data_IF_296339447001
#
_entry.id   IF_296339447001
#
_cell.length_a   1.000
_cell.length_b   1.000
_cell.length_c   1.000
_cell.angle_alpha   90.00
_cell.angle_beta   90.00
_cell.angle_gamma   90.00
#
_symmetry.space_group_name_H-M   'P 1'
#
loop_
_entity.id
_entity.type
_entity.pdbx_description
1 polymer ?
#
# COMPACT_ATOMS: atom_id res chain seq x y z
N UNK A 1 15.60 -19.50 4.18
CA UNK A 1 15.82 -19.48 2.77
C UNK A 1 15.32 -18.86 1.68
N UNK A 2 16.02 -18.34 0.78
CA UNK A 2 15.12 -17.60 -0.15
C UNK A 2 15.39 -18.56 -1.95
N UNK A 3 14.23 -18.66 -1.99
CA UNK A 3 14.01 -19.53 -3.28
C UNK A 3 13.67 -18.95 -4.06
N UNK A 4 14.12 -18.56 -5.72
CA UNK A 4 13.95 -18.05 -6.89
C UNK A 4 13.17 -18.85 -7.99
N UNK A 5 12.28 -18.26 -8.17
CA UNK A 5 11.21 -18.82 -9.98
C UNK A 5 11.05 -18.16 -11.03
N UNK A 6 10.81 -18.50 -11.80
CA UNK A 6 9.94 -17.55 -12.88
C UNK A 6 7.94 -17.32 -12.47
N UNK A 7 7.89 -16.06 -12.37
CA UNK A 7 6.54 -15.76 -12.09
C UNK A 7 5.73 -15.60 -13.12
N UNK A 8 6.65 -15.37 -14.78
CA UNK A 8 6.00 -15.38 -15.37
C UNK A 8 6.68 -14.42 -16.77
N UNK A 9 5.70 -13.69 -17.67
CA UNK A 9 6.45 -12.91 -18.73
C UNK A 9 5.85 -11.92 -18.73
N UNK A 10 5.88 -10.59 -19.15
CA UNK A 10 5.22 -9.24 -19.23
C UNK A 10 5.15 -9.68 -20.57
N UNK A 11 4.04 -8.97 -21.62
CA UNK A 11 3.53 -8.97 -22.62
C UNK A 11 4.15 -8.25 -23.75
N UNK A 12 5.35 -7.20 -23.40
CA UNK A 12 6.45 -6.78 -23.71
C UNK A 12 7.77 -8.62 -24.14
N UNK A 13 6.98 -9.11 -22.97
CA UNK A 13 8.30 -10.84 -23.61
C UNK A 13 9.33 -10.16 -21.97
N UNK A 14 9.66 -9.55 -21.79
CA UNK A 14 10.20 -9.48 -20.42
C UNK A 14 9.74 -10.73 -19.05
N UNK A 15 11.04 -11.10 -18.38
CA UNK A 15 10.57 -11.96 -17.60
C UNK A 15 10.40 -11.32 -16.38
N UNK A 16 9.09 -12.01 -15.39
CA UNK A 16 9.08 -11.42 -13.80
C UNK A 16 9.21 -12.56 -13.03
N UNK A 17 10.50 -12.74 -12.15
CA UNK A 17 10.75 -13.58 -11.02
C UNK A 17 9.96 -13.12 -10.05
N UNK A 18 10.07 -14.45 -9.06
CA UNK A 18 9.44 -14.48 -7.91
C UNK A 18 10.67 -15.03 -6.72
N UNK A 19 10.61 -14.46 -5.95
CA UNK A 19 11.55 -14.55 -5.14
C UNK A 19 10.64 -15.14 -4.17
N UNK A 20 11.02 -16.20 -2.70
CA UNK A 20 10.08 -16.21 -1.70
C UNK A 20 11.24 -16.36 -0.47
N UNK A 21 10.92 -16.11 0.49
CA UNK A 21 11.05 -15.90 1.83
C UNK A 21 10.70 -16.68 2.90
N UNK A 22 11.12 -17.72 3.35
CA UNK A 22 10.80 -18.64 4.32
C UNK A 22 11.11 -18.95 5.59
N UNK A 23 10.41 -18.40 6.49
CA UNK A 23 11.38 -18.82 8.07
C UNK A 23 11.18 -20.27 8.50
N UNK A 24 11.73 -20.54 9.45
CA UNK A 24 11.76 -21.71 10.27
C UNK A 24 10.50 -22.41 10.33
N UNK A 25 9.24 -21.27 10.97
CA UNK A 25 8.18 -21.41 11.34
C UNK A 25 6.85 -21.76 10.13
N UNK A 26 7.53 -21.58 8.75
CA UNK A 26 6.52 -22.12 8.00
C UNK A 26 6.29 -20.76 7.18
N UNK A 27 5.64 -19.35 8.21
CA UNK A 27 5.28 -18.01 7.37
C UNK A 27 6.29 -17.80 6.08
N UNK A 28 6.18 -17.26 4.91
CA UNK A 28 6.57 -17.59 4.12
C UNK A 28 6.18 -16.06 3.05
N UNK A 29 6.77 -14.76 2.78
CA UNK A 29 6.49 -13.94 1.73
C UNK A 29 6.78 -14.18 0.31
N UNK A 30 6.13 -14.18 -0.65
CA UNK A 30 6.88 -13.96 -2.15
C UNK A 30 6.74 -12.69 -2.95
N UNK A 31 7.81 -12.12 -3.44
CA UNK A 31 8.24 -11.07 -3.78
C UNK A 31 8.53 -10.67 -5.00
N UNK A 32 7.86 -10.33 -6.22
CA UNK A 32 8.01 -10.12 -7.65
C UNK A 32 9.11 -9.10 -7.80
N UNK A 33 9.92 -9.43 -9.18
CA UNK A 33 10.67 -8.04 -9.54
C UNK A 33 10.33 -6.79 -10.51
N UNK A 34 8.59 -7.17 -10.75
CA UNK A 34 7.73 -6.16 -11.15
C UNK A 34 7.44 -5.04 -10.07
N UNK A 35 7.85 -4.13 -9.93
CA UNK A 35 7.10 -3.13 -8.78
C UNK A 35 7.46 -3.59 -7.62
N UNK A 36 8.79 -4.45 -7.33
CA UNK A 36 9.11 -5.01 -6.13
C UNK A 36 8.36 -5.57 -5.40
N UNK A 37 7.01 -6.04 -5.95
CA UNK A 37 5.54 -6.37 -5.12
C UNK A 37 5.72 -7.19 -4.69
N UNK A 38 4.77 -7.54 -3.41
CA UNK A 38 3.97 -8.78 -2.32
C UNK A 38 2.54 -9.05 -3.44
N UNK A 39 3.38 -10.26 -3.57
CA UNK A 39 2.41 -11.42 -4.23
C UNK A 39 1.92 -12.19 -3.15
N UNK A 40 2.19 -13.10 -2.33
CA UNK A 40 1.95 -13.92 -1.99
C UNK A 40 2.35 -13.38 -0.20
N UNK A 41 1.53 -13.58 0.53
CA UNK A 41 2.08 -13.58 2.45
C UNK A 41 1.57 -14.69 3.35
N UNK A 42 1.94 -16.03 3.14
CA UNK A 42 1.27 -16.83 4.46
C UNK A 42 1.82 -16.89 5.60
N UNK A 43 0.78 -17.09 6.59
CA UNK A 43 0.94 -16.48 7.88
C UNK A 43 -0.28 -17.58 8.55
N UNK A 44 0.45 -18.06 9.61
CA UNK A 44 -0.17 -19.20 10.56
C UNK A 44 -1.73 -18.37 11.36
N UNK A 45 -2.72 -19.37 11.71
CA UNK A 45 -3.89 -18.91 11.95
C UNK A 45 -4.27 -19.11 13.61
N UNK A 46 -4.44 -19.36 14.68
CA UNK A 46 -4.66 -19.36 16.15
C UNK A 46 -4.33 -20.73 16.08
N UNK A 47 -4.58 -21.77 14.85
CA UNK A 47 -4.31 -23.49 15.01
C UNK A 47 -3.28 -23.95 14.43
N UNK A 48 -1.94 -22.45 13.85
CA UNK A 48 -0.86 -22.69 13.36
C UNK A 48 -1.22 -23.13 11.55
N UNK A 49 -2.63 -22.88 11.30
CA UNK A 49 -2.75 -23.53 9.42
C UNK A 49 -2.33 -22.11 9.10
N UNK A 50 -0.90 -22.44 7.53
CA UNK A 50 -0.75 -21.20 6.73
C UNK A 50 -1.92 -21.29 5.96
N UNK A 51 -2.02 -19.98 5.50
CA UNK A 51 -2.94 -19.05 4.77
C UNK A 51 -2.47 -18.04 4.01
N UNK A 52 -2.37 -17.69 3.18
CA UNK A 52 -2.34 -16.47 2.20
C UNK A 52 -3.42 -15.19 2.61
N UNK A 53 -2.34 -13.99 2.88
CA UNK A 53 -3.22 -12.86 3.95
C UNK A 53 -3.54 -12.07 2.96
N UNK A 54 -2.86 -11.74 1.45
CA UNK A 54 -3.13 -10.50 0.78
C UNK A 54 -4.05 -11.17 -0.80
N UNK A 55 -4.49 -9.61 -1.40
CA UNK A 55 -4.89 -9.95 -2.81
C UNK A 55 -3.69 -10.23 -3.60
N UNK A 56 -4.01 -10.62 -4.85
CA UNK A 56 -3.00 -10.45 -6.08
C UNK A 56 -3.53 -11.45 -7.19
N UNK A 57 -2.43 -11.39 -8.25
CA UNK A 57 -2.75 -12.52 -9.27
C UNK A 57 -2.01 -13.54 -9.52
N UNK A 58 -2.19 -14.26 -10.31
CA UNK A 58 -0.94 -15.36 -10.58
C UNK A 58 -0.29 -15.01 -12.35
N UNK A 59 -0.65 -13.94 -12.48
CA UNK A 59 -0.52 -13.49 -13.77
C UNK A 59 0.56 -11.95 -14.04
N UNK A 60 1.85 -11.91 -13.60
CA UNK A 60 2.25 -10.78 -13.36
C UNK A 60 1.71 -9.70 -14.85
N UNK A 61 1.15 -10.05 -15.86
CA UNK A 61 1.21 -9.12 -16.67
C UNK A 61 -0.08 -7.99 -16.06
N UNK A 62 -1.31 -8.78 -15.60
CA UNK A 62 -2.51 -8.29 -14.36
C UNK A 62 -1.86 -7.37 -13.49
N UNK A 63 -0.72 -7.34 -13.21
CA UNK A 63 -0.10 -6.46 -11.82
C UNK A 63 -0.05 -4.68 -12.69
N UNK A 64 0.04 -4.77 -14.25
CA UNK A 64 0.60 -3.42 -14.93
C UNK A 64 -0.57 -2.83 -15.23
N UNK A 65 -1.88 -3.16 -14.69
CA UNK A 65 -2.88 -2.38 -15.48
C UNK A 65 -3.35 -2.31 -13.39
N UNK A 66 -3.23 -0.81 -14.56
CA UNK A 66 -3.71 0.32 -13.26
C UNK A 66 -5.45 0.50 -12.43
N UNK A 67 -6.23 -0.25 -13.36
CA UNK A 67 -7.21 -0.11 -12.72
C UNK A 67 -8.10 -1.43 -11.79
N UNK A 68 -6.26 -2.04 -11.74
CA UNK A 68 -6.43 -3.53 -10.47
C UNK A 68 -6.35 -3.00 -9.54
N UNK A 69 -5.74 -1.90 -9.09
CA UNK A 69 -5.50 -1.46 -7.91
C UNK A 69 -3.90 -1.51 -7.43
N UNK A 70 -3.08 -1.55 -7.96
CA UNK A 70 -1.72 -1.75 -7.39
C UNK A 70 -1.60 -3.04 -6.44
N UNK A 71 -2.07 -4.24 -6.76
CA UNK A 71 -1.94 -4.74 -5.47
C UNK A 71 -0.71 -4.69 -5.19
N UNK A 72 -0.36 -5.11 -3.87
CA UNK A 72 1.28 -5.29 -3.86
C UNK A 72 2.52 -4.44 -4.24
N UNK A 73 2.26 -3.80 -5.00
CA UNK A 73 3.53 -3.21 -5.31
C UNK A 73 3.66 -1.86 -4.66
N UNK A 74 5.17 -1.66 -4.91
CA UNK A 74 5.43 -0.56 -4.38
C UNK A 74 5.18 1.09 -5.07
N UNK A 75 4.73 1.80 -4.18
CA UNK A 75 4.16 3.18 -5.21
C UNK A 75 5.59 3.89 -5.03
N UNK A 76 5.75 5.10 -5.74
CA UNK A 76 6.27 6.54 -5.63
C UNK A 76 6.62 6.93 -6.85
N UNK A 77 7.39 7.69 -6.80
CA UNK A 77 7.74 8.64 -5.86
C UNK A 77 7.39 9.14 -5.05
N UNK A 78 6.19 9.84 -5.29
CA UNK A 78 4.88 9.96 -4.54
C UNK A 78 3.96 8.88 -4.57
N UNK A 79 3.34 8.91 -3.28
CA UNK A 79 2.32 7.98 -3.09
C UNK A 79 1.19 9.22 -3.04
N UNK A 80 -0.12 8.26 -3.39
CA UNK A 80 -1.06 8.91 -3.38
C UNK A 80 -1.55 10.59 -4.06
N UNK A 81 -2.10 11.62 -4.32
CA UNK A 81 -2.31 12.36 -4.97
C UNK A 81 -1.71 13.49 -5.31
N UNK A 82 -1.57 14.01 -6.20
CA UNK A 82 -1.22 15.59 -6.52
C UNK A 82 -2.23 16.48 -6.57
N UNK A 83 -2.66 17.33 -6.36
CA UNK A 83 -3.88 18.07 -7.25
C UNK A 83 -2.89 18.81 -8.28
N UNK A 84 -3.96 18.86 -9.48
CA UNK A 84 -3.64 19.89 -10.51
C UNK A 84 -2.14 19.10 -11.44
N UNK A 85 -1.72 17.90 -10.85
CA UNK A 85 -0.51 17.33 -11.27
C UNK A 85 0.60 18.31 -11.49
N UNK A 86 0.68 18.97 -10.29
CA UNK A 86 2.07 19.37 -10.70
C UNK A 86 2.31 20.26 -9.01
N UNK A 87 2.99 20.83 -8.83
CA UNK A 87 3.73 21.01 -7.23
C UNK A 87 5.20 22.07 -7.60
N UNK A 88 4.94 22.81 -6.59
CA UNK A 88 6.14 24.04 -6.70
C UNK A 88 7.30 23.69 -5.46
N UNK A 89 8.16 23.57 -6.08
CA UNK A 89 9.53 22.97 -4.99
C UNK A 89 10.70 23.71 -5.74
N UNK A 90 11.50 24.65 -4.47
CA UNK A 90 12.73 25.05 -4.82
C UNK A 90 12.85 26.78 -5.61
N UNK A 91 11.43 27.20 -5.68
CA UNK A 91 10.76 28.16 -6.66
C UNK A 91 11.00 27.99 -8.41
N UNK A 92 10.59 26.43 -8.39
CA UNK A 92 10.63 26.05 -10.00
C UNK A 92 8.85 25.23 -9.76
N UNK A 93 8.12 25.43 -11.04
CA UNK A 93 6.77 24.64 -11.02
C UNK A 93 7.28 22.98 -11.50
N UNK A 94 7.03 22.00 -11.27
CA UNK A 94 6.86 20.45 -11.84
C UNK A 94 5.49 20.14 -11.90
N UNK A 95 5.94 19.62 -13.49
CA UNK A 95 4.27 18.59 -13.81
C UNK A 95 4.48 17.31 -13.42
N UNK A 96 3.45 16.60 -13.39
CA UNK A 96 3.70 15.22 -13.13
C UNK A 96 2.03 14.89 -13.86
N UNK A 97 2.12 13.19 -14.30
CA UNK A 97 1.40 12.99 -15.05
C UNK A 97 -0.39 12.81 -14.56
N UNK A 98 -1.24 13.21 -15.61
CA UNK A 98 -2.63 13.34 -14.88
C UNK A 98 -3.06 11.92 -15.68
N UNK A 99 -3.36 10.87 -14.68
CA UNK A 99 -3.27 9.67 -14.52
C UNK A 99 -4.72 9.81 -13.94
N UNK A 100 -5.69 10.38 -12.95
CA UNK A 100 -6.50 10.13 -12.49
C UNK A 100 -7.56 11.68 -12.53
N UNK A 101 -8.02 11.87 -13.90
CA UNK A 101 -9.22 13.14 -14.20
C UNK A 101 -7.64 14.39 -14.09
N UNK A 102 -7.70 15.44 -13.40
CA UNK A 102 -7.21 16.41 -13.63
C UNK A 102 -6.09 16.75 -13.02
N UNK A 103 -5.32 15.09 -11.86
CA UNK A 103 -4.81 15.04 -10.69
C UNK A 103 -3.59 14.09 -11.20
N UNK A 104 -2.41 13.78 -10.41
CA UNK A 104 -1.60 12.40 -10.10
C UNK A 104 -2.28 11.66 -9.41
N UNK A 105 -2.55 10.17 -9.59
CA UNK A 105 -2.37 9.54 -8.76
C UNK A 105 -1.35 8.43 -8.67
N UNK A 106 -0.62 8.39 -7.46
CA UNK A 106 0.62 7.30 -7.39
C UNK A 106 1.69 7.92 -8.32
N UNK A 107 2.52 8.77 -8.77
CA UNK A 107 3.13 9.25 -9.48
C UNK A 107 3.00 8.96 -10.86
N UNK A 108 2.00 8.88 -11.53
CA UNK A 108 1.63 8.23 -12.96
C UNK A 108 1.85 6.70 -12.75
N UNK A 109 1.98 5.75 -12.03
CA UNK A 109 2.19 4.24 -11.93
C UNK A 109 4.06 4.01 -12.29
N UNK A 110 5.15 4.40 -12.88
CA UNK A 110 6.43 4.28 -13.44
C UNK A 110 7.10 3.19 -12.54
N UNK A 111 6.73 3.81 -11.03
CA UNK A 111 8.15 2.79 -9.77
C UNK A 111 7.12 1.61 -9.89
N UNK A 112 5.58 1.42 -9.65
CA UNK A 112 5.16 0.52 -10.17
C UNK A 112 4.46 -0.56 -10.76
N UNK A 113 4.68 -0.24 -12.25
CA UNK A 113 4.34 -0.93 -12.97
C UNK A 113 6.20 -1.26 -14.06
N UNK A 114 7.21 -0.82 -13.22
CA UNK A 114 8.83 -1.08 -14.10
C UNK A 114 9.11 -2.81 -13.27
N UNK A 115 10.13 -3.40 -13.99
CA UNK A 115 10.91 -4.38 -13.51
C UNK A 115 11.92 -3.44 -12.79
N UNK A 116 12.09 -4.23 -11.49
CA UNK A 116 13.41 -3.77 -10.06
C UNK A 116 14.19 -4.66 -10.41
N UNK A 117 15.59 -4.40 -10.33
CA UNK A 117 16.73 -5.19 -10.27
C UNK A 117 16.60 -5.28 -8.75
N UNK A 118 16.86 -6.99 -8.25
CA UNK A 118 17.53 -7.65 -7.15
C UNK A 118 19.06 -7.13 -7.35
N UNK A 119 19.52 -6.00 -5.86
CA UNK A 119 20.33 -5.38 -5.50
C UNK A 119 20.88 -6.57 -4.53
N UNK A 120 20.62 -7.40 -4.17
CA UNK A 120 20.98 -7.89 -2.67
C UNK A 120 19.93 -8.82 -2.24
N UNK A 121 21.14 -9.99 -1.65
CA UNK A 121 19.93 -10.98 -0.97
C UNK A 121 20.98 -11.73 0.32
N UNK A 122 20.48 -11.62 1.26
CA UNK A 122 20.73 -12.43 2.63
C UNK A 122 19.95 -13.63 3.08
N UNK A 123 19.98 -14.13 4.19
CA UNK A 123 19.42 -15.65 4.53
C UNK A 123 17.70 -15.40 4.50
N UNK A 124 17.44 -13.95 5.16
CA UNK A 124 15.83 -13.64 5.49
C UNK A 124 15.50 -12.53 4.61
N UNK A 125 16.12 -11.90 3.96
CA UNK A 125 16.17 -10.95 3.45
C UNK A 125 16.68 -10.30 2.04
N UNK A 126 15.76 -9.65 1.07
CA UNK A 126 15.96 -9.24 -0.40
C UNK A 126 15.35 -7.54 -0.25
N UNK A 127 16.53 -7.07 -1.12
CA UNK A 127 16.94 -5.56 -1.85
C UNK A 127 16.41 -5.43 -3.15
N UNK A 128 15.07 -4.95 -3.54
CA UNK A 128 15.16 -4.44 -4.72
C UNK A 128 15.60 -3.27 -4.89
N UNK A 129 16.06 -2.57 -5.83
CA UNK A 129 16.49 -1.36 -6.67
C UNK A 129 15.91 -1.02 -7.74
N UNK A 130 15.25 0.50 -7.99
CA UNK A 130 15.06 0.78 -9.04
C UNK A 130 15.48 2.28 -9.56
N UNK A 131 16.25 2.50 -10.42
CA UNK A 131 16.62 3.97 -10.81
C UNK A 131 15.64 4.63 -11.77
N UNK A 132 15.23 5.78 -11.45
CA UNK A 132 13.93 6.60 -12.35
C UNK A 132 14.94 7.69 -12.23
N UNK A 133 14.90 8.25 -13.89
CA UNK A 133 15.79 9.58 -14.27
C UNK A 133 15.29 10.76 -13.99
N UNK A 134 16.38 12.09 -14.29
CA UNK A 134 15.66 13.06 -13.70
C UNK A 134 14.66 13.28 -14.79
N UNK A 135 14.04 13.91 -13.91
CA UNK A 135 12.45 13.99 -14.73
C UNK A 135 11.62 13.06 -15.67
N UNK A 136 11.91 12.13 -14.88
CA UNK A 136 11.12 10.68 -14.69
C UNK A 136 9.67 11.27 -14.25
N UNK A 137 8.34 11.32 -14.81
CA UNK A 137 7.04 11.48 -14.11
C UNK A 137 7.10 12.94 -13.92
N UNK A 138 8.21 13.68 -14.23
CA UNK A 138 7.74 15.19 -13.72
C UNK A 138 8.41 15.58 -12.47
N UNK A 139 9.11 14.41 -11.53
CA UNK A 139 9.83 14.59 -10.46
C UNK A 139 11.58 15.30 -11.08
N UNK A 140 11.79 16.12 -9.93
CA UNK A 140 13.41 16.30 -10.86
C UNK A 140 14.08 16.04 -9.69
N UNK A 141 15.69 15.18 -10.37
CA UNK A 141 17.19 14.01 -10.31
C UNK A 141 16.68 13.14 -10.48
N UNK A 142 18.14 12.64 -10.50
CA UNK A 142 18.46 11.15 -10.53
C UNK A 142 17.82 10.46 -9.25
N UNK A 143 17.24 9.81 -9.20
CA UNK A 143 16.55 9.25 -8.34
C UNK A 143 16.76 7.09 -7.89
N UNK A 144 17.37 7.17 -6.98
CA UNK A 144 17.78 5.34 -7.04
C UNK A 144 16.41 5.28 -5.36
N UNK A 145 14.99 4.23 -5.86
CA UNK A 145 14.75 3.99 -4.75
C UNK A 145 14.73 2.50 -4.23
N UNK A 146 15.90 1.94 -3.42
CA UNK A 146 15.80 0.77 -2.85
C UNK A 146 14.49 0.51 -1.57
N UNK A 147 14.23 -0.75 -1.73
CA UNK A 147 13.41 -1.47 -0.75
C UNK A 147 13.79 -2.68 -0.40
N UNK A 148 14.05 -2.81 1.29
CA UNK A 148 14.74 -4.40 1.62
C UNK A 148 13.40 -5.02 2.26
N UNK A 149 12.91 -6.28 1.82
CA UNK A 149 11.77 -6.70 2.70
C UNK A 149 12.79 -7.83 3.60
N UNK A 150 12.57 -8.04 4.42
CA UNK A 150 12.95 -9.31 5.47
C UNK A 150 11.67 -9.22 6.30
N UNK A 151 11.81 -11.12 6.22
CA UNK A 151 10.67 -12.19 7.02
C UNK A 151 11.52 -12.72 8.19
N UNK A 152 11.03 -12.19 9.67
CA UNK A 152 11.61 -12.67 10.86
C UNK A 152 11.17 -13.86 11.35
N UNK A 153 12.01 -14.34 12.40
CA UNK A 153 11.64 -15.64 12.70
C UNK A 153 10.28 -15.47 13.65
N UNK A 154 9.82 -14.49 13.73
CA UNK A 154 8.55 -13.42 14.83
C UNK A 154 7.74 -13.44 13.87
N UNK A 155 7.77 -13.96 12.91
CA UNK A 155 6.58 -13.87 11.56
C UNK A 155 6.08 -11.73 11.19
N UNK A 156 7.30 -11.09 11.31
CA UNK A 156 7.45 -9.81 11.44
C UNK A 156 8.06 -9.29 9.41
N UNK A 157 7.31 -9.03 8.63
CA UNK A 157 8.35 -8.82 7.57
C UNK A 157 8.09 -7.03 7.70
N UNK A 158 9.56 -6.84 7.29
CA UNK A 158 9.81 -5.24 7.82
C UNK A 158 10.10 -4.98 6.23
N UNK A 159 9.80 -3.82 6.25
CA UNK A 159 9.79 -2.99 4.80
C UNK A 159 10.78 -1.83 5.10
N UNK A 160 11.98 -1.69 4.52
CA UNK A 160 13.14 -0.65 4.32
C UNK A 160 13.55 -0.08 3.58
N UNK A 161 13.02 1.17 3.17
CA UNK A 161 12.68 2.33 2.03
C UNK A 161 13.91 3.12 2.44
N UNK A 162 14.86 3.36 1.69
CA UNK A 162 16.20 4.22 0.93
C UNK A 162 15.92 4.51 -0.27
N UNK A 163 15.88 6.37 -0.28
CA UNK A 163 16.11 6.86 -1.18
C UNK A 163 17.65 7.51 -1.21
N UNK A 164 18.76 7.52 -2.54
CA UNK A 164 19.50 8.06 -2.75
C UNK A 164 18.97 9.38 -4.02
N UNK A 165 19.53 10.50 -4.25
CA UNK A 165 19.13 11.27 -5.22
C UNK A 165 20.35 12.17 -5.18
N UNK A 166 20.84 12.68 -6.71
CA UNK A 166 22.16 13.73 -6.67
C UNK A 166 21.59 15.19 -6.69
N UNK A 167 20.23 15.23 -6.34
CA UNK A 167 20.12 16.83 -6.03
C UNK A 167 18.70 16.71 -5.10
N UNK A 168 18.22 17.62 -4.56
CA UNK A 168 17.30 17.77 -3.96
C UNK A 168 15.89 17.48 -4.56
N UNK A 169 14.90 16.55 -4.27
CA UNK A 169 13.30 16.40 -4.72
C UNK A 169 12.43 15.50 -3.72
N UNK A 170 11.50 15.36 -4.26
CA UNK A 170 10.66 14.83 -3.22
C UNK A 170 10.07 13.10 -3.19
N UNK A 171 9.66 12.93 -1.80
CA UNK A 171 10.08 11.32 -2.16
C UNK A 171 8.58 11.34 -0.86
N UNK A 172 8.19 10.64 -1.30
CA UNK A 172 7.02 9.22 -0.59
C UNK A 172 6.72 8.21 -1.02
N UNK A 173 7.48 7.25 -0.64
CA UNK A 173 7.08 5.65 -1.15
C UNK A 173 6.42 5.06 -0.74
N UNK A 174 5.38 3.87 -0.61
CA UNK A 174 4.54 2.80 0.47
C UNK A 174 4.65 1.73 -0.36
N UNK A 175 4.00 0.72 -0.15
CA UNK A 175 3.25 -0.50 -0.35
C UNK A 175 1.77 -0.29 -0.29
N UNK A 176 1.35 -0.76 -1.31
CA UNK A 176 -0.05 -0.87 -1.78
C UNK A 176 -0.74 -2.39 -1.53
N UNK A 177 -0.37 -2.91 -0.57
CA UNK A 177 -1.22 -4.44 -0.47
C UNK A 177 -1.95 -4.32 0.67
N UNK A 178 -3.04 -5.12 -0.08
CA UNK A 178 -4.54 -5.66 0.21
C UNK A 178 -4.36 -6.80 0.90
N UNK A 179 -4.82 -6.19 2.32
CA UNK A 179 -4.93 -7.84 3.42
C UNK A 179 -6.24 -8.30 3.26
N UNK A 180 -6.40 -9.94 3.75
CA UNK A 180 -7.37 -10.18 3.72
C UNK A 180 -7.12 -11.59 4.66
N UNK A 181 -6.95 -10.78 6.21
CA UNK A 181 -6.52 -12.25 7.02
C UNK A 181 -7.30 -13.46 7.08
N UNK A 182 -8.34 -13.54 6.78
CA UNK A 182 -9.58 -15.04 6.46
C UNK A 182 -8.89 -15.97 5.64
N UNK A 183 -7.83 -15.37 4.52
CA UNK A 183 -7.66 -15.97 3.66
C UNK A 183 -8.56 -16.93 3.29
N UNK A 184 -9.85 -16.45 2.91
CA UNK A 184 -10.95 -16.79 2.05
C UNK A 184 -11.21 -15.86 1.04
N UNK A 185 -10.57 -16.05 -0.13
CA UNK A 185 -10.76 -14.50 -1.24
C UNK A 185 -12.32 -14.81 -1.63
N UNK A 186 -13.37 -15.47 -0.92
CA UNK A 186 -14.86 -15.26 -1.11
C UNK A 186 -15.24 -14.24 -0.26
N UNK A 187 -14.21 -14.27 1.01
CA UNK A 187 -15.08 -13.45 2.29
C UNK A 187 -14.88 -11.99 1.73
N UNK A 188 -15.73 -11.41 2.60
CA UNK A 188 -15.24 -9.33 2.15
C UNK A 188 -14.46 -9.20 4.01
N UNK A 189 -13.72 -8.21 3.99
CA UNK A 189 -13.11 -7.67 4.91
C UNK A 189 -14.20 -6.73 5.81
N UNK A 190 -15.62 -6.97 5.53
CA UNK A 190 -16.34 -6.25 6.63
C UNK A 190 -16.13 -6.84 8.04
N UNK A 191 -15.98 -8.31 8.33
CA UNK A 191 -16.10 -8.88 9.43
C UNK A 191 -14.47 -8.56 9.93
N UNK A 192 -13.38 -7.65 9.19
CA UNK A 192 -11.93 -7.72 10.24
C UNK A 192 -12.90 -6.26 11.15
N UNK A 193 -11.63 -6.50 12.00
CA UNK A 193 -11.85 -5.62 13.28
C UNK A 193 -10.22 -4.26 13.11
N UNK A 194 -11.01 -3.36 12.92
CA UNK A 194 -9.62 -2.46 12.83
C UNK A 194 -9.68 -1.67 14.21
N UNK A 195 -8.48 -1.53 14.45
CA UNK A 195 -8.09 -0.03 15.34
C UNK A 195 -7.21 0.42 14.67
N UNK A 196 -7.06 2.04 15.02
CA UNK A 196 -6.30 3.39 14.36
C UNK A 196 -5.89 3.78 15.08
N UNK A 197 -4.10 3.97 15.66
CA UNK A 197 -3.60 4.73 16.63
C UNK A 197 -3.81 6.42 16.05
N UNK A 198 -5.07 6.88 15.43
CA UNK A 198 -5.21 8.69 15.54
C UNK A 198 -6.47 8.91 15.76
N UNK A 199 -6.62 10.15 16.06
CA UNK A 199 -7.54 11.32 16.52
C UNK A 199 -7.88 11.76 15.59
N UNK A 200 -7.11 12.40 14.15
CA UNK A 200 -7.59 13.52 13.06
C UNK A 200 -7.47 12.67 12.13
N UNK A 201 -7.65 12.95 10.59
CA UNK A 201 -7.82 12.91 9.39
C UNK A 201 -7.60 14.01 8.59
N UNK A 202 -6.91 13.45 7.50
CA UNK A 202 -7.36 14.42 6.29
C UNK A 202 -8.38 15.11 5.69
N UNK A 203 -8.86 16.12 5.94
CA UNK A 203 -10.27 16.39 5.32
C UNK A 203 -10.15 15.96 3.69
N UNK A 204 -10.80 15.83 3.00
CA UNK A 204 -11.10 15.58 1.21
C UNK A 204 -12.43 16.44 0.87
N UNK A 205 -12.28 16.96 -0.39
CA UNK A 205 -13.24 17.33 -1.16
C UNK A 205 -14.08 15.85 -1.62
N UNK A 206 -15.03 16.34 -2.85
CA UNK A 206 -15.63 15.47 -3.74
C UNK A 206 -14.53 14.61 -4.28
N UNK A 207 -13.87 15.01 -4.73
CA UNK A 207 -12.70 14.67 -5.51
C UNK A 207 -11.79 13.88 -4.72
N UNK A 208 -11.83 13.51 -3.13
CA UNK A 208 -11.08 12.52 -2.67
C UNK A 208 -9.75 13.37 -2.67
N UNK A 209 -9.68 14.86 -2.89
CA UNK A 209 -8.29 15.49 -3.04
C UNK A 209 -7.86 16.19 -1.29
N UNK A 210 -7.20 16.20 -0.56
CA UNK A 210 -6.95 17.37 0.61
C UNK A 210 -7.57 18.61 0.46
N UNK A 211 -8.25 19.27 1.52
CA UNK A 211 -8.38 20.38 1.83
C UNK A 211 -7.71 21.09 2.18
N UNK A 212 -6.60 20.81 3.03
CA UNK A 212 -5.50 21.26 3.83
C UNK A 212 -5.73 21.30 5.61
N UNK A 213 -7.27 20.96 5.71
CA UNK A 213 -7.83 20.88 6.96
C UNK A 213 -7.83 19.17 7.36
N UNK A 214 -7.33 19.58 9.11
CA UNK A 214 -7.96 18.38 9.45
C UNK A 214 -8.56 17.97 10.00
N UNK A 215 -9.67 16.81 10.33
CA UNK A 215 -10.84 17.05 10.47
C UNK A 215 -10.83 16.04 11.98
N UNK A 216 -11.36 15.89 12.88
CA UNK A 216 -11.56 14.98 14.20
C UNK A 216 -12.42 13.86 13.89
N UNK A 217 -11.70 13.24 14.41
CA UNK A 217 -12.30 11.59 14.11
C UNK A 217 -13.36 11.30 15.09
N UNK A 218 -13.51 11.78 16.37
CA UNK A 218 -14.20 11.45 17.63
C UNK A 218 -15.43 11.74 17.39
N UNK A 219 -15.80 10.24 17.80
CA UNK A 219 -17.65 10.16 17.33
C UNK A 219 -18.09 9.82 16.14
N UNK A 220 -17.26 10.06 15.12
CA UNK A 220 -17.24 9.85 13.52
C UNK A 220 -17.49 8.51 13.47
N UNK A 221 -18.29 8.32 12.01
CA UNK A 221 -18.11 6.93 11.78
C UNK A 221 -16.95 6.57 11.12
N UNK A 222 -16.19 7.28 11.11
CA UNK A 222 -14.55 6.76 10.80
C UNK A 222 -13.44 6.86 12.43
N UNK A 223 -13.99 6.56 13.54
CA UNK A 223 -13.86 6.53 14.18
C UNK A 223 -13.03 5.10 15.03
N UNK A 224 -12.00 4.84 14.89
CA UNK A 224 -11.18 3.16 14.66
C UNK A 224 -10.18 3.58 16.17
N UNK A 225 -10.46 4.92 16.66
CA UNK A 225 -9.58 4.71 18.54
C UNK A 225 -9.75 3.56 19.53
N UNK A 226 -11.16 3.02 18.80
CA UNK A 226 -11.22 1.85 19.51
C UNK A 226 -11.14 0.84 18.60
N UNK A 227 -11.57 -0.40 18.90
CA UNK A 227 -11.56 -1.79 17.60
C UNK A 227 -12.98 -2.03 17.47
N UNK A 228 -13.53 -1.52 16.14
CA UNK A 228 -14.40 -1.74 15.23
C UNK A 228 -14.39 -2.96 14.22
N UNK A 229 -15.63 -3.24 14.02
CA UNK A 229 -15.56 -3.88 12.96
C UNK A 229 -15.64 -2.95 11.48
N UNK A 230 -15.12 -3.53 10.35
CA UNK A 230 -14.96 -2.60 9.31
C UNK A 230 -16.44 -2.44 8.67
N UNK A 231 -16.67 -3.21 8.57
CA UNK A 231 -18.17 -3.27 8.08
C UNK A 231 -19.09 -2.33 8.60
N UNK A 232 -19.26 -2.67 10.03
CA UNK A 232 -20.59 -2.20 10.92
C UNK A 232 -20.77 -0.14 10.46
N UNK A 233 -19.80 0.05 9.95
CA UNK A 233 -20.50 1.81 9.81
C UNK A 233 -19.69 2.52 8.39
N UNK A 234 -18.72 1.10 7.47
CA UNK A 234 -18.75 1.33 6.28
C UNK A 234 -19.60 1.84 5.30
N UNK A 235 -20.66 2.14 5.30
CA UNK A 235 -21.59 2.49 4.09
C UNK A 235 -22.71 3.89 4.79
N UNK A 236 -22.24 4.30 5.94
CA UNK A 236 -22.61 5.48 6.46
C UNK A 236 -22.59 6.45 6.00
N UNK A 237 -23.61 7.48 5.84
CA UNK A 237 -24.04 8.67 5.11
C UNK A 237 -23.00 9.77 5.52
N UNK A 238 -21.31 9.41 6.12
CA UNK A 238 -20.47 10.72 6.19
C UNK A 238 -20.00 11.22 5.37
N UNK A 239 -19.60 12.04 4.84
CA UNK A 239 -19.24 13.26 3.93
C UNK A 239 -17.55 12.39 3.54
N UNK A 240 -16.72 12.09 4.53
CA UNK A 240 -15.43 11.48 4.26
C UNK A 240 -15.86 10.24 3.46
N UNK A 241 -16.57 9.29 3.60
CA UNK A 241 -16.73 7.90 3.48
C UNK A 241 -17.06 7.58 2.42
N UNK A 242 -18.26 9.18 1.79
CA UNK A 242 -19.02 8.34 0.33
C UNK A 242 -18.08 8.83 -1.06
N UNK A 243 -17.12 9.37 -1.07
CA UNK A 243 -16.60 9.47 -2.58
C UNK A 243 -15.53 8.31 -2.67
N UNK A 244 -15.37 7.53 -1.30
CA UNK A 244 -14.43 6.49 -1.77
C UNK A 244 -15.07 5.09 -1.55
N UNK A 245 -16.83 5.03 -1.73
CA UNK A 245 -17.46 3.88 -2.08
C UNK A 245 -17.24 3.24 -0.45
N UNK A 246 -17.09 3.49 0.54
CA UNK A 246 -16.52 3.43 1.95
C UNK A 246 -14.58 3.56 2.47
N UNK A 247 -14.37 3.50 3.23
CA UNK A 247 -13.14 4.28 3.27
C UNK A 247 -12.18 4.05 2.10
N UNK A 248 -11.29 5.09 2.30
CA UNK A 248 -10.26 5.68 1.37
C UNK A 248 -9.83 6.86 1.99
N UNK A 249 -9.33 6.69 3.58
CA UNK A 249 -8.97 7.99 3.96
C UNK A 249 -7.80 7.76 4.53
N UNK A 250 -7.02 9.05 4.37
CA UNK A 250 -5.61 9.32 5.52
C UNK A 250 -5.48 9.48 6.95
N UNK A 251 -5.21 8.37 7.91
CA UNK A 251 -5.51 9.01 8.97
C UNK A 251 -4.33 9.44 9.87
N UNK A 252 -4.15 10.68 10.44
CA UNK A 252 -3.38 11.22 11.00
C UNK A 252 -2.68 10.81 12.17
N UNK A 253 -1.64 10.22 12.63
CA UNK A 253 -1.36 9.18 13.83
C UNK A 253 -0.55 9.91 14.88
N UNK A 254 -1.30 9.74 15.76
CA UNK A 254 -0.91 9.80 17.13
C UNK A 254 0.00 9.25 17.61
N UNK A 255 1.38 9.87 17.21
CA UNK A 255 3.01 9.51 17.74
C UNK A 255 3.53 11.00 18.62
N UNK A 256 4.54 10.39 19.48
CA UNK A 256 5.10 11.24 20.57
C UNK A 256 6.18 12.35 19.67
N UNK A 257 6.60 12.13 18.76
CA UNK A 257 6.78 13.30 17.71
C UNK A 257 6.57 12.53 16.25
N UNK A 258 6.42 13.15 14.60
CA UNK A 258 5.59 12.74 13.39
C UNK A 258 6.92 11.90 12.89
N UNK A 259 8.13 11.73 13.31
CA UNK A 259 9.10 10.46 12.90
C UNK A 259 9.52 9.34 13.98
N UNK A 260 8.88 9.44 15.10
CA UNK A 260 8.85 8.04 15.73
C UNK A 260 8.00 6.88 15.36
N UNK A 261 8.80 5.79 15.42
CA UNK A 261 8.64 4.51 15.04
C UNK A 261 7.33 3.95 16.15
N UNK A 262 6.02 3.64 15.61
CA UNK A 262 5.13 3.70 16.43
C UNK A 262 3.94 2.21 15.77
N UNK A 263 3.10 1.83 16.47
CA UNK A 263 2.10 1.23 15.97
C UNK A 263 1.35 2.46 15.47
N UNK A 264 0.70 1.97 14.00
CA UNK A 264 -0.14 2.93 13.26
C UNK A 264 -1.82 2.01 13.55
N UNK A 265 -1.89 1.21 13.22
CA UNK A 265 -3.19 0.45 12.92
C UNK A 265 -3.15 -1.57 13.47
N UNK A 266 -3.93 -1.85 14.18
CA UNK A 266 -4.24 -3.29 14.01
C UNK A 266 -5.60 -3.43 13.50
N UNK A 267 -5.29 -4.59 13.07
CA UNK A 267 -6.53 -5.45 12.32
C UNK A 267 -6.37 -6.70 12.62
N UNK A 268 -7.33 -7.46 12.94
CA UNK A 268 -8.18 -8.62 13.20
C UNK A 268 -8.79 -9.07 12.79
N UNK A 269 -8.77 -10.52 12.48
CA UNK A 269 -9.40 -11.14 11.74
C UNK A 269 -10.66 -12.34 12.76
N UNK A 270 -11.43 -11.95 13.34
CA UNK A 270 -11.55 -12.95 14.52
C UNK A 270 -12.07 -14.66 14.52
N UNK A 271 -12.56 -15.23 13.26
CA UNK A 271 -12.63 -16.58 13.05
C UNK A 271 -11.53 -17.32 12.85
N UNK A 272 -10.02 -16.95 11.99
CA UNK A 272 -8.51 -17.37 12.26
C UNK A 272 -8.31 -17.16 12.76
N UNK A 273 -8.33 -15.82 14.07
CA UNK A 273 -7.62 -15.38 15.05
C UNK A 273 -6.39 -14.83 14.38
N UNK A 274 -5.99 -14.19 13.52
CA UNK A 274 -5.11 -13.64 12.81
C UNK A 274 -5.15 -12.30 13.05
N UNK A 275 -4.17 -11.61 13.30
CA UNK A 275 -3.89 -10.26 13.56
C UNK A 275 -2.67 -9.74 13.25
N UNK A 276 -2.20 -8.40 12.21
CA UNK A 276 -1.80 -7.75 11.64
C UNK A 276 -1.92 -6.35 12.31
N UNK A 277 -0.78 -6.03 13.03
CA UNK A 277 0.01 -4.99 13.65
C UNK A 277 0.79 -3.98 12.61
N UNK A 278 0.69 -3.09 11.99
CA UNK A 278 1.14 -2.06 11.66
C UNK A 278 1.80 -0.90 12.22
N UNK A 279 3.03 -0.61 11.84
CA UNK A 279 4.25 -0.07 12.64
C UNK A 279 4.97 0.96 11.65
N UNK A 280 5.05 2.01 11.79
CA UNK A 280 5.92 2.97 10.97
C UNK A 280 6.56 4.18 11.43
N UNK A 281 7.44 4.44 10.83
CA UNK A 281 7.87 6.01 11.23
C UNK A 281 7.23 7.26 10.60
N UNK A 282 6.51 6.95 9.61
CA UNK A 282 5.62 8.07 8.54
C UNK A 282 4.21 8.30 9.27
N UNK A 283 3.90 9.77 9.36
CA UNK A 283 2.67 10.26 9.99
C UNK A 283 1.91 10.06 9.50
N UNK A 284 1.16 9.35 8.59
CA UNK A 284 -0.19 8.74 8.22
C UNK A 284 -0.47 7.60 7.58
N UNK A 285 -1.51 6.87 7.74
CA UNK A 285 -2.04 5.85 7.32
C UNK A 285 -2.94 6.12 6.27
N UNK A 286 -3.16 5.42 5.18
CA UNK A 286 -4.20 5.16 4.27
C UNK A 286 -5.46 3.53 4.75
N UNK A 287 -6.26 4.34 4.89
CA UNK A 287 -7.15 3.14 5.23
C UNK A 287 -8.20 2.95 4.27
N UNK A 288 -7.75 1.89 3.07
CA UNK A 288 -8.72 1.88 1.99
C UNK A 288 -9.22 0.33 1.71
N UNK A 289 -10.41 0.19 1.77
CA UNK A 289 -10.92 -1.19 2.13
C UNK A 289 -11.31 -1.18 0.21
N UNK A 290 -10.61 -1.30 -0.87
CA UNK A 290 -11.18 -1.35 -2.09
C UNK A 290 -12.66 -1.17 -2.49
N UNK A 291 -12.67 -0.10 -2.15
CA UNK A 291 -14.36 0.38 -2.91
C UNK A 291 -14.30 0.84 -4.46
N UNK A 292 -13.35 0.95 -4.94
CA UNK A 292 -13.04 1.19 -6.35
C UNK A 292 -12.90 0.05 -7.41
N UNK A 293 -12.48 -1.56 -6.62
CA UNK A 293 -12.37 -2.51 -7.27
C UNK A 293 -13.55 -3.03 -7.91
N UNK A 294 -13.46 -3.77 -9.19
CA UNK A 294 -14.69 -3.99 -9.70
C UNK A 294 -15.34 -4.98 -8.90
N UNK A 295 -16.75 -4.72 -9.12
CA UNK A 295 -18.09 -5.33 -8.31
C UNK A 295 -17.98 -6.89 -9.05
N UNK A 296 -18.02 -7.30 -10.79
CA UNK A 296 -18.16 -8.49 -11.21
C UNK A 296 -16.86 -9.12 -10.73
N UNK A 297 -15.39 -8.34 -10.52
CA UNK A 297 -14.01 -8.71 -10.10
C UNK A 297 -13.17 -9.05 -11.50
N UNK A 298 -12.09 -9.37 -11.19
CA UNK A 298 -10.85 -10.06 -11.93
C UNK A 298 -10.50 -11.19 -11.94
N UNK A 299 -9.42 -11.93 -12.37
CA UNK A 299 -8.84 -12.90 -11.99
C UNK A 299 -8.40 -12.83 -10.89
N UNK A 300 -8.25 -13.41 -10.08
CA UNK A 300 -7.07 -13.16 -8.58
C UNK A 300 -6.12 -14.52 -8.55
N UNK A 301 -5.59 -15.05 -7.61
CA UNK A 301 -5.25 -16.20 -7.38
C UNK A 301 -5.78 -17.45 -7.45
N UNK A 302 -5.21 -18.46 -7.98
CA UNK A 302 -6.24 -19.71 -8.62
C UNK A 302 -7.24 -19.25 -8.24
N UNK A 303 -8.42 -19.77 -8.41
CA UNK A 303 -9.61 -19.51 -8.65
C UNK A 303 -11.02 -18.35 -7.84
N UNK A 304 -9.49 -17.45 -7.29
CA UNK A 304 -10.14 -16.40 -7.09
C UNK A 304 -10.87 -15.21 -7.88
N UNK A 305 -11.34 -14.13 -7.05
CA UNK A 305 -11.50 -13.25 -7.89
C UNK A 305 -10.81 -11.78 -6.56
N UNK A 306 -9.97 -10.84 -7.43
CA UNK A 306 -10.13 -9.81 -6.79
C UNK A 306 -11.18 -9.05 -7.27
N UNK A 307 -11.82 -8.17 -6.15
CA UNK A 307 -13.55 -7.65 -6.65
C UNK A 307 -13.95 -6.49 -5.00
N UNK A 308 -14.58 -5.61 -5.26
CA UNK A 308 -14.85 -4.98 -4.04
C UNK A 308 -15.13 -5.51 -2.55
N UNK A 309 -14.43 -4.79 -2.01
CA UNK A 309 -14.17 -4.60 -0.57
C UNK A 309 -13.55 -6.39 -0.22
N UNK A 310 -12.92 -7.25 -0.90
CA UNK A 310 -12.29 -7.87 -0.76
C UNK A 310 -10.82 -8.22 0.36
N UNK A 311 -10.07 -7.30 0.54
CA UNK A 311 -8.80 -6.63 1.02
C UNK A 311 -9.19 -4.95 1.29
N UNK A 312 -8.42 -4.71 2.47
CA UNK A 312 -8.09 -3.85 2.93
C UNK A 312 -6.33 -3.06 2.60
N UNK A 313 -6.17 -2.27 2.40
CA UNK A 313 -4.76 -1.35 2.39
C UNK A 313 -4.35 -0.97 3.41
N UNK A 314 -3.16 -0.71 4.08
CA UNK A 314 -3.42 0.25 5.08
C UNK A 314 -1.79 0.61 4.58
N UNK A 315 -2.29 1.73 4.01
CA UNK A 315 -0.38 2.50 3.26
C UNK A 315 -0.21 3.41 4.32
N UNK A 316 1.01 3.46 4.79
CA UNK A 316 1.93 4.17 5.51
C UNK A 316 2.51 5.55 4.86
N UNK A 317 2.41 6.26 5.08
CA UNK A 317 2.78 7.35 4.39
C UNK A 317 3.30 8.57 4.70
N UNK A 318 3.71 10.00 4.34
CA UNK A 318 3.21 11.37 4.59
C UNK A 318 1.62 11.25 3.95
N UNK A 319 1.27 12.30 4.37
CA UNK A 319 -0.32 12.58 4.13
C UNK A 319 -0.36 12.90 2.60
N UNK A 320 -1.55 12.75 2.11
CA UNK A 320 -2.12 12.85 0.32
C UNK A 320 -1.52 14.10 0.28
N UNK A 321 -1.74 14.83 -1.04
CA UNK A 321 -1.48 15.95 -1.51
C UNK A 321 -0.45 16.94 -0.61
N UNK A 322 0.83 16.68 0.59
CA UNK A 322 1.25 17.63 1.54
C UNK A 322 2.46 18.21 0.83
N UNK A 323 2.71 18.41 -0.56
CA UNK A 323 3.40 19.04 -1.31
C UNK A 323 2.60 20.37 -1.65
N UNK A 324 1.26 20.38 -1.61
CA UNK A 324 0.50 21.84 -1.31
C UNK A 324 -0.39 21.84 -0.47
N UNK A 325 -0.16 21.12 0.89
CA UNK A 325 -0.48 21.43 2.31
C UNK A 325 0.11 21.01 3.33
N UNK A 326 1.11 21.29 3.55
CA UNK A 326 2.69 21.33 4.08
C UNK A 326 1.32 21.73 5.73
N UNK A 327 1.27 20.15 6.49
CA UNK A 327 1.13 19.84 7.76
C UNK A 327 1.99 19.52 9.05
#
# INVERSE_FOLDING_TARGET
MIEKTVFGHLPSGEQVDLYTITNSRGASVSLQTLGAGIVRLYMPDRNGNLGDVVLGFDDPALYTDPDLGYQGLVVGRWANRIRGAAFDFQGQTYHTPMNQGQWTLHSGGRMSFHLWQVKDTAENSITFSRFSPDMEDGFPGNFTLQVTYTLTEENTLRLAYRVDSDRDTVANPTNHVYFNLSCNPAKTIEGHVLTVHAHRFTETDDDQLPTGELGDLTGTMMDFSAPHPIGERIDAPFRAVIPGIGYDNNFCLTKANPRAFAEAAVLWEPESGRRLSVWTDLPGVQVYCGGWLKKDGNPGKGDSKVTYRRGVALETQFYPDSLHCPN
#
